data_IF_140623002272
#
_entry.id   IF_140623002272
#
_cell.length_a   1.000
_cell.length_b   1.000
_cell.length_c   1.000
_cell.angle_alpha   90.00
_cell.angle_beta   90.00
_cell.angle_gamma   90.00
#
_symmetry.space_group_name_H-M   'P 1'
#
loop_
_entity.id
_entity.type
_entity.pdbx_description
1 polymer ?
#
# COMPACT_ATOMS: atom_id res chain seq x y z
N UNK A 1 -11.41 22.58 -66.87
CA UNK A 1 -10.16 22.49 -65.91
C UNK A 1 -11.23 22.36 -64.47
N UNK A 2 -11.07 21.08 -64.00
CA UNK A 2 -11.81 21.39 -62.85
C UNK A 2 -11.50 20.69 -61.42
N UNK A 3 -10.55 21.52 -60.71
CA UNK A 3 -10.06 21.00 -59.11
C UNK A 3 -10.45 20.31 -58.51
N UNK A 4 -10.21 19.33 -58.08
CA UNK A 4 -10.69 18.55 -57.03
C UNK A 4 -9.98 18.51 -55.70
N UNK A 5 -10.54 19.14 -54.91
CA UNK A 5 -9.77 19.41 -53.49
C UNK A 5 -10.13 17.83 -52.46
N UNK A 6 -9.03 17.59 -52.29
CA UNK A 6 -9.12 15.82 -51.78
C UNK A 6 -9.26 16.51 -49.61
N UNK A 7 -9.95 16.88 -49.53
CA UNK A 7 -9.38 17.16 -47.96
C UNK A 7 -9.83 15.73 -46.87
N UNK A 8 -8.38 15.60 -46.65
CA UNK A 8 -8.08 14.28 -45.29
C UNK A 8 -8.63 14.69 -44.28
N UNK A 9 -10.09 14.10 -43.92
CA UNK A 9 -10.04 14.09 -42.35
C UNK A 9 -9.23 12.67 -41.55
N UNK A 10 -8.45 13.86 -41.02
CA UNK A 10 -8.24 12.81 -40.11
C UNK A 10 -8.86 12.71 -38.55
N UNK A 11 -9.15 10.98 -37.88
CA UNK A 11 -9.85 10.51 -37.12
C UNK A 11 -8.83 10.42 -35.51
N UNK A 12 -8.55 11.17 -34.98
CA UNK A 12 -8.02 11.36 -33.55
C UNK A 12 -9.07 10.72 -32.67
N UNK A 13 -8.39 9.25 -32.92
CA UNK A 13 -9.10 8.14 -31.96
C UNK A 13 -8.38 8.79 -30.19
N UNK A 14 -9.69 8.99 -29.36
CA UNK A 14 -8.88 9.15 -27.65
C UNK A 14 -7.96 7.66 -27.50
N UNK A 15 -6.63 7.74 -27.54
CA UNK A 15 -6.02 6.63 -26.79
C UNK A 15 -6.58 6.36 -25.69
N UNK A 16 -7.27 5.17 -25.15
CA UNK A 16 -7.17 4.64 -24.09
C UNK A 16 -5.86 4.52 -23.52
N UNK A 17 -5.50 5.09 -22.46
CA UNK A 17 -4.51 5.13 -21.83
C UNK A 17 -4.72 3.52 -21.18
N UNK A 18 -4.22 2.77 -21.59
CA UNK A 18 -3.98 1.28 -20.81
C UNK A 18 -3.05 1.56 -19.95
N UNK A 19 -3.85 1.38 -18.58
CA UNK A 19 -2.69 1.66 -17.45
C UNK A 19 -1.87 -0.08 -17.59
N UNK A 20 -0.59 0.11 -17.28
CA UNK A 20 0.13 -0.77 -17.26
C UNK A 20 -0.15 -1.98 -16.09
N UNK A 21 -0.36 -2.91 -16.72
CA UNK A 21 -0.34 -4.37 -15.09
C UNK A 21 0.40 -4.04 -14.18
N UNK A 22 -0.09 -4.13 -13.12
CA UNK A 22 0.47 -4.22 -11.85
C UNK A 22 1.14 -5.73 -11.37
N UNK A 23 2.63 -5.06 -10.89
CA UNK A 23 3.51 -6.24 -10.37
C UNK A 23 3.88 -6.22 -9.31
N UNK A 24 3.64 -7.27 -8.14
CA UNK A 24 4.20 -7.36 -6.76
C UNK A 24 5.54 -6.64 -6.56
N UNK A 25 6.51 -6.61 -7.80
CA UNK A 25 8.11 -6.16 -7.62
C UNK A 25 7.78 -4.60 -7.22
N UNK A 26 6.80 -4.05 -7.53
CA UNK A 26 6.32 -2.76 -6.50
C UNK A 26 5.50 -1.79 -5.79
N UNK A 27 5.33 -3.05 -4.90
CA UNK A 27 4.84 -2.78 -3.03
C UNK A 27 5.21 -3.05 -2.08
N UNK A 28 6.05 -1.94 -2.15
CA UNK A 28 6.92 -1.85 -0.28
C UNK A 28 6.40 -1.41 0.81
N UNK A 29 6.56 -1.95 1.77
CA UNK A 29 5.56 -1.63 3.01
C UNK A 29 6.54 -2.09 4.14
N UNK A 30 6.23 -0.80 5.49
CA UNK A 30 6.89 -0.80 6.08
C UNK A 30 6.38 -0.22 7.54
N UNK A 31 6.35 -1.41 8.65
CA UNK A 31 5.78 -1.10 9.63
C UNK A 31 6.52 0.29 10.29
N UNK A 32 5.83 0.77 11.04
CA UNK A 32 6.77 1.77 11.63
C UNK A 32 6.36 1.85 13.41
N UNK A 33 7.36 2.10 14.38
CA UNK A 33 6.89 2.69 15.71
C UNK A 33 7.17 3.68 16.21
N UNK A 34 6.88 4.61 17.23
CA UNK A 34 7.46 5.44 17.74
C UNK A 34 6.35 5.83 19.03
N UNK A 35 7.53 5.89 20.21
CA UNK A 35 6.97 5.85 21.52
C UNK A 35 7.22 7.54 22.71
N UNK A 36 6.53 8.58 22.74
CA UNK A 36 7.17 9.43 23.52
C UNK A 36 7.33 8.81 24.87
N UNK A 37 8.69 9.66 25.51
CA UNK A 37 9.00 8.59 26.73
C UNK A 37 9.01 10.26 27.36
N UNK A 38 8.34 10.12 29.11
CA UNK A 38 8.07 11.13 30.31
C UNK A 38 8.91 12.10 30.21
N UNK A 39 10.10 11.92 30.01
CA UNK A 39 11.40 12.88 30.00
C UNK A 39 11.63 13.65 28.58
N UNK A 40 10.39 13.40 27.80
CA UNK A 40 9.98 14.37 26.44
C UNK A 40 11.42 13.64 25.24
N UNK A 41 11.73 12.32 25.16
CA UNK A 41 12.44 12.09 24.47
C UNK A 41 11.75 10.84 23.27
N UNK A 42 11.88 10.41 22.17
CA UNK A 42 11.27 9.82 21.84
C UNK A 42 12.26 8.58 21.06
N UNK A 43 11.75 7.11 21.17
CA UNK A 43 11.93 5.69 21.01
C UNK A 43 10.90 5.45 19.66
N UNK A 44 12.21 5.07 18.49
CA UNK A 44 11.43 5.03 17.01
C UNK A 44 12.18 3.18 16.49
N UNK A 45 11.28 2.75 15.98
CA UNK A 45 11.82 1.20 15.60
C UNK A 45 11.17 1.42 13.86
N UNK A 46 11.61 0.78 12.96
CA UNK A 46 10.85 0.33 11.51
C UNK A 46 11.54 -1.39 10.97
N UNK A 47 10.52 -2.00 10.26
CA UNK A 47 10.71 -3.07 9.61
C UNK A 47 10.05 -3.54 8.68
N UNK A 48 10.69 -3.83 7.18
CA UNK A 48 10.44 -3.66 6.57
C UNK A 48 9.42 -5.35 6.19
N UNK A 49 8.12 -5.52 5.52
CA UNK A 49 7.17 -6.44 5.30
C UNK A 49 8.07 -7.16 4.43
N UNK A 50 8.09 -8.17 4.40
CA UNK A 50 8.88 -9.50 3.90
C UNK A 50 7.60 -10.42 3.52
N UNK A 51 7.54 -10.32 1.94
CA UNK A 51 6.77 -11.38 1.28
C UNK A 51 6.69 -12.79 1.85
N UNK A 52 5.22 -13.23 2.41
CA UNK A 52 5.25 -14.16 2.30
C UNK A 52 4.16 -15.08 1.38
N UNK A 53 3.41 -14.35 1.14
CA UNK A 53 2.72 -15.09 -0.62
C UNK A 53 3.09 -14.05 -1.79
N UNK A 54 2.56 -14.73 -3.15
CA UNK A 54 3.36 -14.05 -4.30
C UNK A 54 2.48 -14.66 -5.18
N UNK A 55 1.22 -15.20 -5.19
CA UNK A 55 0.67 -16.04 -6.02
C UNK A 55 0.38 -15.14 -6.78
N UNK A 56 0.02 -15.93 -8.48
CA UNK A 56 -0.41 -14.45 -10.10
C UNK A 56 -1.59 -13.81 -9.68
N UNK A 57 -2.60 -13.90 -8.35
CA UNK A 57 -3.80 -13.31 -8.04
C UNK A 57 -3.49 -12.56 -6.54
N UNK A 58 -2.64 -12.61 -5.73
CA UNK A 58 -2.71 -12.37 -4.56
C UNK A 58 -1.14 -12.25 -4.01
N UNK A 59 -1.69 -10.72 -2.88
CA UNK A 59 0.21 -10.53 -2.53
C UNK A 59 -0.34 -10.25 -0.71
N UNK A 60 0.82 -10.84 -0.09
CA UNK A 60 0.55 -11.12 1.34
C UNK A 60 2.02 -10.56 1.54
N UNK A 61 2.00 -9.55 2.55
CA UNK A 61 3.47 -9.11 3.69
C UNK A 61 2.90 -9.00 4.69
N UNK A 62 4.25 -9.89 5.23
CA UNK A 62 3.82 -9.47 6.85
C UNK A 62 4.94 -9.63 7.28
N UNK A 63 5.44 -8.50 9.00
CA UNK A 63 6.15 -8.49 9.48
C UNK A 63 5.64 -8.53 11.16
N UNK A 64 6.69 -8.16 11.55
CA UNK A 64 6.65 -7.90 13.29
C UNK A 64 7.76 -7.17 13.64
N UNK A 65 7.34 -6.39 14.85
CA UNK A 65 7.67 -4.98 15.57
C UNK A 65 6.95 -4.71 16.74
N UNK A 66 7.70 -4.24 17.67
CA UNK A 66 7.03 -4.00 18.92
C UNK A 66 6.34 -4.94 19.65
N UNK A 67 5.87 -6.05 19.77
CA UNK A 67 4.88 -6.34 20.23
C UNK A 67 3.81 -6.97 19.53
N UNK A 68 3.78 -6.51 17.95
CA UNK A 68 2.65 -6.18 16.99
C UNK A 68 3.22 -7.39 15.81
N UNK A 69 1.93 -8.12 15.12
CA UNK A 69 1.82 -7.94 13.55
C UNK A 69 1.40 -7.22 12.92
N UNK A 70 2.04 -7.10 11.55
CA UNK A 70 1.54 -6.09 10.73
C UNK A 70 1.35 -6.61 9.51
N UNK A 71 0.31 -6.93 8.69
CA UNK A 71 -0.40 -7.69 7.74
C UNK A 71 -0.72 -6.57 6.52
N UNK A 72 0.07 -6.77 5.58
CA UNK A 72 -0.86 -6.05 3.75
C UNK A 72 -0.87 -7.64 3.43
N UNK A 73 -2.46 -7.16 2.90
CA UNK A 73 -3.04 -8.65 2.32
C UNK A 73 -3.98 -7.98 0.71
N UNK A 74 -4.00 -8.50 -0.31
CA UNK A 74 -4.96 -8.22 -1.27
C UNK A 74 -4.80 -8.89 -2.69
N UNK A 75 -5.51 -8.46 -3.65
CA UNK A 75 -4.86 -8.66 -4.73
C UNK A 75 -4.23 -7.71 -5.39
N UNK A 76 -3.02 -8.54 -6.42
CA UNK A 76 -1.73 -7.60 -6.73
C UNK A 76 -1.81 -6.91 -7.35
N UNK A 77 -2.96 -6.48 -8.85
CA UNK A 77 -3.90 -5.60 -8.88
C UNK A 77 -4.29 -4.10 -8.65
N UNK A 78 -5.60 -4.57 -8.46
CA UNK A 78 -6.48 -2.54 -8.20
C UNK A 78 -6.73 -2.73 -6.81
N UNK A 79 -6.14 -3.89 -5.55
CA UNK A 79 -7.09 -3.61 -4.82
C UNK A 79 -8.66 -4.25 -4.31
N UNK A 80 -9.27 -3.96 -3.64
CA UNK A 80 -8.79 -3.08 -2.20
C UNK A 80 -7.79 -3.88 -1.14
N UNK A 81 -7.20 -3.30 -0.96
CA UNK A 81 -6.06 -4.09 0.40
C UNK A 81 -6.78 -4.22 1.95
N UNK A 82 -6.19 -4.59 2.40
CA UNK A 82 -6.30 -5.23 3.90
C UNK A 82 -4.87 -4.96 4.65
N UNK A 83 -5.09 -3.64 5.54
CA UNK A 83 -4.10 -3.55 6.26
C UNK A 83 -4.72 -4.24 7.41
N UNK A 84 -3.75 -4.62 8.59
CA UNK A 84 -3.79 -5.37 9.57
C UNK A 84 -2.87 -4.99 10.64
N UNK A 85 -3.18 -4.33 11.80
CA UNK A 85 -1.83 -4.30 13.30
C UNK A 85 -2.60 -5.00 14.44
N UNK A 86 -2.02 -5.65 14.90
CA UNK A 86 -2.57 -6.86 15.56
C UNK A 86 -1.51 -6.76 16.55
N UNK A 87 -1.86 -7.52 18.32
CA UNK A 87 -1.36 -7.02 19.14
C UNK A 87 -0.41 -8.76 19.46
N UNK A 88 0.88 -9.22 19.36
CA UNK A 88 1.08 -10.35 19.88
C UNK A 88 0.97 -10.63 21.55
N UNK A 89 1.16 -12.20 21.91
CA UNK A 89 1.35 -12.71 21.41
C UNK A 89 -0.01 -13.47 20.66
N UNK A 90 -1.13 -13.65 21.33
CA UNK A 90 -2.31 -13.86 20.60
C UNK A 90 -3.26 -13.88 19.50
N UNK A 91 -2.71 -12.03 19.18
CA UNK A 91 -3.29 -11.73 17.82
C UNK A 91 -4.85 -11.27 17.91
N UNK A 92 -5.12 -11.57 19.42
CA UNK A 92 -6.59 -11.50 19.40
C UNK A 92 -7.62 -9.82 19.20
N UNK A 93 -6.36 -8.97 19.49
CA UNK A 93 -6.84 -7.52 19.42
C UNK A 93 -5.89 -7.23 18.38
N UNK A 94 -6.60 -5.64 17.57
CA UNK A 94 -5.81 -5.00 16.74
C UNK A 94 -6.82 -3.65 16.13
N UNK A 95 -6.53 -3.60 14.70
CA UNK A 95 -6.73 -2.57 13.91
C UNK A 95 -7.22 -3.34 12.87
N UNK A 96 -8.18 -3.57 11.62
CA UNK A 96 -7.87 -3.92 10.93
C UNK A 96 -9.02 -2.90 10.12
N UNK A 97 -8.31 -2.44 8.38
CA UNK A 97 -9.00 -1.83 7.63
C UNK A 97 -8.61 -2.23 6.55
N UNK A 98 -9.84 -1.56 5.28
CA UNK A 98 -9.24 -1.97 4.02
C UNK A 98 -9.27 -0.48 3.33
N UNK A 99 -8.60 -0.57 2.12
CA UNK A 99 -8.19 0.68 1.74
C UNK A 99 -7.11 0.29 0.08
N UNK A 100 -7.31 1.52 -0.44
CA UNK A 100 -6.80 1.76 -1.89
C UNK A 100 -5.90 2.57 -1.98
N UNK A 101 -4.60 2.23 -2.87
CA UNK A 101 -3.37 3.65 -2.62
C UNK A 101 -4.10 4.71 -3.35
N UNK A 102 -3.45 5.52 -2.87
CA UNK A 102 -3.68 6.86 -3.39
C UNK A 102 -3.48 7.06 -5.24
N UNK A 103 -3.70 8.01 -5.75
CA UNK A 103 -3.22 8.75 -6.72
C UNK A 103 -1.83 8.07 -6.95
N UNK A 104 -0.74 8.71 -6.20
CA UNK A 104 0.51 8.70 -5.99
C UNK A 104 0.84 7.49 -5.33
N UNK A 105 0.34 6.48 -5.50
CA UNK A 105 0.70 4.96 -5.20
C UNK A 105 1.42 5.23 -3.63
N UNK A 106 0.29 6.09 -2.71
CA UNK A 106 0.69 5.29 -1.05
C UNK A 106 -0.84 5.23 -0.68
N UNK A 107 -0.71 4.22 0.61
CA UNK A 107 -1.50 3.16 1.34
C UNK A 107 -1.01 3.61 2.71
N UNK A 108 -1.81 3.41 3.58
CA UNK A 108 -1.28 4.01 5.45
C UNK A 108 -2.64 3.52 6.19
N UNK A 109 -1.89 3.04 7.02
CA UNK A 109 -3.23 3.30 8.71
C UNK A 109 -2.27 3.39 9.70
N UNK A 110 -2.94 4.05 10.78
CA UNK A 110 -1.94 3.86 12.32
C UNK A 110 -2.65 3.75 12.85
N UNK A 111 -2.40 3.52 13.83
CA UNK A 111 -2.99 3.13 15.35
C UNK A 111 -2.74 3.44 16.47
N UNK A 112 -3.33 4.57 17.04
CA UNK A 112 -2.76 5.56 18.59
C UNK A 112 -3.13 5.19 19.66
N UNK A 113 -2.30 4.73 20.76
CA UNK A 113 -2.67 3.90 21.60
C UNK A 113 -1.81 5.29 22.99
N UNK A 114 -2.24 5.90 23.01
CA UNK A 114 -1.72 6.66 24.61
C UNK A 114 -0.40 7.46 23.83
N UNK A 115 0.94 7.15 24.56
CA UNK A 115 1.80 8.01 23.76
C UNK A 115 2.29 7.04 23.06
N UNK A 116 2.26 5.80 22.36
CA UNK A 116 2.66 4.82 21.17
C UNK A 116 1.52 5.62 20.10
N UNK A 117 2.48 5.18 18.89
CA UNK A 117 1.99 5.47 17.73
C UNK A 117 2.66 3.78 16.54
N UNK A 118 2.02 3.45 16.18
CA UNK A 118 2.11 1.91 15.43
C UNK A 118 1.60 2.53 13.64
N UNK A 119 2.32 2.84 12.74
CA UNK A 119 2.08 2.68 11.45
C UNK A 119 2.46 1.22 10.77
N UNK A 120 1.97 1.26 9.24
CA UNK A 120 1.66 0.33 8.30
C UNK A 120 1.75 1.48 7.34
N UNK A 121 2.81 2.23 6.72
CA UNK A 121 3.25 2.48 5.31
C UNK A 121 3.59 1.56 4.37
N UNK A 122 2.52 1.66 3.27
CA UNK A 122 2.99 0.79 1.89
C UNK A 122 3.15 1.98 0.47
N UNK A 123 4.02 1.98 -0.28
CA UNK A 123 3.97 2.46 -1.59
C UNK A 123 4.35 1.71 -2.28
N UNK A 124 3.11 2.51 -3.87
CA UNK A 124 3.50 1.69 -4.87
C UNK A 124 4.09 2.85 -6.00
N UNK A 125 5.60 1.60 -6.78
CA UNK A 125 5.92 2.45 -8.21
C UNK A 125 5.69 2.15 -9.20
#
# INVERSE_FOLDING_TARGET
MTKIFMSILVFILPGVLMAAPISAENVKCTAKYFEVLPDGNARKAESVLKVTDDSTAHLLLETELEGRGYVFNGPKKNGPYMLTISKAPDYTFGSNTTGEFSAEGRLQVSVVEGNIVHKLECYRR
#
